data_IF_586948010125
#
_entry.id   IF_586948010125
#
_cell.length_a   1.000
_cell.length_b   1.000
_cell.length_c   1.000
_cell.angle_alpha   90.00
_cell.angle_beta   90.00
_cell.angle_gamma   90.00
#
_symmetry.space_group_name_H-M   'P 1'
#
loop_
_entity.id
_entity.type
_entity.pdbx_description
1 polymer ?
#
# COMPACT_ATOMS: atom_id res chain seq x y z
N UNK A 1 59.95 -13.31 36.34
CA UNK A 1 59.51 -13.49 35.26
C UNK A 1 58.08 -13.65 34.84
N UNK A 2 57.59 -13.21 34.66
CA UNK A 2 56.50 -12.69 34.65
C UNK A 2 55.19 -13.41 33.65
N UNK A 3 54.24 -13.92 34.65
CA UNK A 3 53.23 -14.71 34.05
C UNK A 3 52.08 -14.10 33.67
N UNK A 4 52.08 -13.54 32.27
CA UNK A 4 51.15 -12.75 31.59
C UNK A 4 49.69 -13.79 31.47
N UNK A 5 48.48 -13.05 32.40
CA UNK A 5 47.36 -13.45 32.53
C UNK A 5 46.81 -12.78 31.30
N UNK A 6 46.42 -13.87 30.67
CA UNK A 6 45.87 -12.65 29.31
C UNK A 6 44.40 -12.85 29.53
N UNK A 7 44.08 -11.88 29.64
CA UNK A 7 42.48 -11.32 30.00
C UNK A 7 41.85 -11.69 28.37
N UNK A 8 41.21 -12.46 28.08
CA UNK A 8 40.47 -12.73 27.19
C UNK A 8 39.00 -12.04 27.48
N UNK A 9 39.28 -10.93 27.32
CA UNK A 9 37.47 -10.64 26.80
C UNK A 9 36.88 -10.58 26.09
N UNK A 10 35.99 -11.88 26.05
CA UNK A 10 35.20 -12.23 25.13
C UNK A 10 34.04 -10.95 24.81
N UNK A 11 34.04 -10.34 23.40
CA UNK A 11 33.32 -9.66 23.07
C UNK A 11 31.81 -10.29 23.01
N UNK A 12 30.90 -9.23 23.59
CA UNK A 12 29.70 -9.64 23.71
C UNK A 12 29.26 -9.78 22.70
N UNK A 13 28.81 -11.28 22.46
CA UNK A 13 28.63 -11.41 20.96
C UNK A 13 27.23 -10.83 20.24
N UNK A 14 27.38 -10.89 18.89
CA UNK A 14 26.00 -10.26 18.21
C UNK A 14 25.33 -11.14 18.37
N UNK A 15 24.13 -10.52 19.43
CA UNK A 15 23.05 -11.38 19.26
C UNK A 15 22.16 -11.53 17.82
N UNK A 16 21.81 -13.10 16.83
CA UNK A 16 21.58 -13.18 15.60
C UNK A 16 19.80 -12.61 16.14
N UNK A 17 19.25 -12.07 15.18
CA UNK A 17 17.51 -12.62 15.18
C UNK A 17 17.37 -14.05 15.46
N UNK A 18 16.15 -14.43 16.38
CA UNK A 18 16.03 -15.65 16.13
C UNK A 18 14.64 -16.22 15.09
N UNK A 19 14.52 -17.25 14.67
CA UNK A 19 13.30 -18.06 14.05
C UNK A 19 12.11 -17.94 14.64
N UNK A 20 11.97 -18.01 15.90
CA UNK A 20 10.56 -17.63 16.53
C UNK A 20 10.20 -16.21 16.15
N UNK A 21 11.10 -15.72 16.18
CA UNK A 21 11.19 -13.73 16.17
C UNK A 21 10.44 -13.50 14.96
N UNK A 22 11.18 -14.50 14.09
CA UNK A 22 10.63 -14.44 11.97
C UNK A 22 9.56 -14.53 12.03
N UNK A 23 9.04 -15.74 12.23
CA UNK A 23 7.45 -16.94 12.32
C UNK A 23 6.70 -15.88 12.81
N UNK A 24 7.04 -15.21 13.75
CA UNK A 24 5.90 -14.21 14.45
C UNK A 24 5.52 -12.67 13.95
N UNK A 25 6.55 -12.31 13.37
CA UNK A 25 6.16 -11.10 12.21
C UNK A 25 5.99 -11.79 10.53
N UNK A 26 6.24 -12.77 10.46
CA UNK A 26 5.65 -13.26 8.68
C UNK A 26 4.02 -13.88 9.42
N UNK A 27 3.81 -14.41 10.25
CA UNK A 27 2.15 -14.43 10.91
C UNK A 27 1.32 -12.91 10.64
N UNK A 28 1.86 -12.15 11.45
CA UNK A 28 0.83 -10.77 11.82
C UNK A 28 0.89 -9.96 10.48
N UNK A 29 2.02 -10.14 9.39
CA UNK A 29 2.11 -9.44 8.06
C UNK A 29 1.10 -10.08 7.36
N UNK A 30 0.83 -11.62 7.23
CA UNK A 30 -0.20 -12.44 7.15
C UNK A 30 -1.68 -12.16 7.35
N UNK A 31 -1.64 -11.96 8.38
CA UNK A 31 -3.53 -11.30 8.96
C UNK A 31 -3.38 -10.26 8.37
N UNK A 32 -2.50 -9.05 8.23
CA UNK A 32 -2.56 -7.89 7.90
C UNK A 32 -3.14 -7.62 6.06
N UNK A 33 -2.12 -8.45 5.94
CA UNK A 33 -1.94 -8.55 3.96
C UNK A 33 -3.70 -9.60 3.59
N UNK A 34 -4.45 -10.12 4.28
CA UNK A 34 -5.54 -10.84 4.08
C UNK A 34 -6.83 -10.09 3.84
N UNK A 35 -6.35 -9.13 4.95
CA UNK A 35 -7.29 -7.75 5.10
C UNK A 35 -7.22 -6.69 4.18
N UNK A 36 -5.82 -6.50 4.02
CA UNK A 36 -5.92 -4.97 3.24
C UNK A 36 -5.92 -5.72 2.01
N UNK A 37 -5.35 -6.58 1.25
CA UNK A 37 -5.96 -6.55 0.16
C UNK A 37 -7.14 -6.63 -0.90
N UNK A 38 -8.20 -7.65 -0.52
CA UNK A 38 -9.22 -7.44 -0.82
C UNK A 38 -9.70 -5.95 -0.79
N UNK A 39 -9.47 -5.25 0.71
CA UNK A 39 -9.82 -3.55 0.86
C UNK A 39 -9.97 -2.81 -0.01
N UNK A 40 -8.33 -3.22 -0.66
CA UNK A 40 -7.40 -2.44 -1.37
C UNK A 40 -7.56 -2.16 -2.92
N UNK A 41 -8.37 -3.86 -2.99
CA UNK A 41 -8.90 -3.61 -3.98
C UNK A 41 -10.24 -3.04 -4.88
N UNK A 42 -11.61 -3.26 -3.88
CA UNK A 42 -12.60 -2.62 -3.31
C UNK A 42 -12.62 -0.66 -3.51
N UNK A 43 -11.50 -0.71 -2.67
CA UNK A 43 -11.12 1.07 -2.61
C UNK A 43 -10.54 1.55 -4.21
N UNK A 44 -9.90 0.76 -4.96
CA UNK A 44 -9.37 1.25 -5.88
C UNK A 44 -10.41 0.76 -7.21
N UNK A 45 -11.09 -0.24 -7.16
CA UNK A 45 -12.58 -0.13 -7.78
C UNK A 45 -13.43 0.79 -7.60
N UNK A 46 -13.43 1.70 -6.60
CA UNK A 46 -14.82 2.73 -6.09
C UNK A 46 -13.97 4.00 -6.52
N UNK A 47 -12.55 3.77 -6.37
CA UNK A 47 -12.06 5.06 -7.04
C UNK A 47 -12.09 5.85 -9.01
N UNK A 48 -11.71 3.84 -9.30
CA UNK A 48 -12.18 4.16 -10.81
C UNK A 48 -13.56 4.51 -11.43
N UNK A 49 -14.56 3.98 -10.86
CA UNK A 49 -16.01 3.93 -10.92
C UNK A 49 -16.37 5.74 -10.58
N UNK A 50 -16.04 6.29 -9.51
CA UNK A 50 -16.42 7.85 -8.85
C UNK A 50 -15.47 8.67 -10.05
N UNK A 51 -14.15 8.48 -10.39
CA UNK A 51 -13.69 8.76 -11.56
C UNK A 51 -14.43 8.89 -12.84
N UNK A 52 -14.83 7.69 -13.27
CA UNK A 52 -16.06 7.79 -14.39
C UNK A 52 -16.35 8.30 -14.10
N UNK A 53 -17.76 8.49 -13.52
CA UNK A 53 -19.04 9.27 -13.59
C UNK A 53 -18.56 10.68 -13.10
N UNK A 54 -17.59 11.03 -12.37
CA UNK A 54 -17.08 12.50 -12.99
C UNK A 54 -16.77 13.25 -14.32
N UNK A 55 -16.17 12.30 -14.67
CA UNK A 55 -15.66 12.36 -16.40
C UNK A 55 -17.16 12.32 -16.83
N UNK A 56 -17.89 11.30 -16.83
CA UNK A 56 -19.41 10.93 -17.36
C UNK A 56 -20.49 12.32 -17.25
N UNK A 57 -20.30 13.24 -15.99
CA UNK A 57 -21.15 13.77 -15.66
C UNK A 57 -20.27 15.08 -16.43
N UNK A 58 -19.10 15.79 -16.41
CA UNK A 58 -18.49 16.30 -17.10
C UNK A 58 -18.94 16.85 -18.59
N UNK A 59 -18.86 15.43 -19.12
CA UNK A 59 -19.32 15.34 -20.71
C UNK A 59 -20.62 15.67 -20.92
N UNK A 60 -21.29 15.39 -20.06
CA UNK A 60 -22.91 15.65 -19.91
C UNK A 60 -23.25 17.14 -20.26
N UNK A 61 -22.52 17.61 -19.04
CA UNK A 61 -22.31 19.06 -18.54
C UNK A 61 -22.30 19.90 -20.03
N UNK A 62 -20.64 19.44 -20.59
CA UNK A 62 -20.19 19.78 -21.94
C UNK A 62 -21.12 19.85 -22.81
N UNK A 63 -21.89 18.58 -23.38
CA UNK A 63 -23.04 17.86 -23.77
C UNK A 63 -24.18 19.01 -23.91
N UNK A 64 -25.10 19.69 -22.83
CA UNK A 64 -25.96 20.31 -22.39
C UNK A 64 -25.60 21.62 -22.61
N UNK A 65 -23.94 22.17 -22.64
CA UNK A 65 -23.63 23.59 -22.66
C UNK A 65 -23.94 23.81 -24.43
N UNK A 66 -23.30 22.57 -25.03
CA UNK A 66 -23.32 22.63 -26.51
C UNK A 66 -24.72 22.68 -27.29
N UNK A 67 -25.41 22.35 -26.76
CA UNK A 67 -27.15 22.47 -27.02
C UNK A 67 -27.76 23.43 -26.82
N UNK A 68 -27.77 23.79 -25.61
CA UNK A 68 -28.53 25.43 -25.29
C UNK A 68 -27.58 26.13 -26.37
N UNK A 69 -26.35 26.45 -26.40
CA UNK A 69 -25.80 27.26 -27.51
C UNK A 69 -26.11 26.92 -29.06
N UNK A 70 -26.48 25.81 -29.38
CA UNK A 70 -26.67 25.16 -31.12
C UNK A 70 -28.15 24.27 -31.19
N UNK A 71 -29.28 24.26 -30.11
CA UNK A 71 -29.93 23.72 -30.82
C UNK A 71 -29.30 22.11 -31.12
N UNK A 72 -28.55 21.51 -31.10
CA UNK A 72 -28.34 20.31 -31.82
C UNK A 72 -27.23 19.83 -30.96
N UNK A 73 -27.35 18.11 -30.64
CA UNK A 73 -25.62 17.51 -29.93
C UNK A 73 -24.60 17.66 -31.18
N UNK A 74 -23.65 17.86 -30.75
CA UNK A 74 -22.30 17.38 -31.65
C UNK A 74 -22.61 16.24 -32.49
N UNK A 75 -21.80 16.12 -33.67
CA UNK A 75 -22.24 14.82 -34.45
C UNK A 75 -20.79 13.60 -34.72
#
# INVERSE_FOLDING_TARGET
>A
MLKQIRNHKRKNGEKGFTLVELMIVVAIIGILAAIAIPQFTKYRARANNSAALSDARNFRTDMEGYFAEWQHYPN
#
